data_IF_510414603588
#
_entry.id   IF_510414603588
#
_cell.length_a   1.000
_cell.length_b   1.000
_cell.length_c   1.000
_cell.angle_alpha   90.00
_cell.angle_beta   90.00
_cell.angle_gamma   90.00
#
_symmetry.space_group_name_H-M   'P 1'
#
loop_
_entity.id
_entity.type
_entity.pdbx_description
1 polymer ?
#
# COMPACT_ATOMS: atom_id res chain seq x y z
N UNK A 1 9.04 46.76 -38.13
CA UNK A 1 8.93 46.03 -36.66
C UNK A 1 9.46 45.05 -37.33
N UNK A 2 10.84 44.38 -37.59
CA UNK A 2 10.77 42.78 -38.07
C UNK A 2 11.70 42.31 -36.63
N UNK A 3 10.92 41.21 -36.65
CA UNK A 3 11.14 40.05 -35.72
C UNK A 3 12.14 39.25 -36.32
N UNK A 4 13.66 39.56 -35.84
CA UNK A 4 14.50 37.94 -35.75
C UNK A 4 14.03 37.03 -35.79
N UNK A 5 13.98 36.27 -36.87
CA UNK A 5 13.71 34.75 -37.21
C UNK A 5 14.72 33.79 -36.51
N UNK A 6 15.06 32.89 -35.29
CA UNK A 6 16.07 32.15 -35.43
C UNK A 6 16.53 31.20 -36.31
N UNK A 7 17.52 30.64 -36.37
CA UNK A 7 18.67 30.24 -37.79
C UNK A 7 18.00 28.76 -37.75
N UNK A 8 17.46 28.33 -38.62
CA UNK A 8 16.74 26.96 -38.56
C UNK A 8 17.74 25.89 -38.16
N UNK A 9 18.26 25.91 -37.80
CA UNK A 9 19.48 25.05 -36.59
C UNK A 9 19.43 25.15 -35.51
N UNK A 10 19.40 25.97 -34.89
CA UNK A 10 19.29 26.30 -33.77
C UNK A 10 17.58 25.90 -33.41
N UNK A 11 16.98 26.48 -34.39
CA UNK A 11 15.42 25.65 -33.79
C UNK A 11 15.27 24.11 -33.77
N UNK A 12 16.40 23.66 -34.62
CA UNK A 12 16.39 22.32 -34.97
C UNK A 12 17.15 21.82 -33.40
N UNK A 13 18.10 22.25 -32.79
CA UNK A 13 18.86 21.38 -31.76
C UNK A 13 17.83 22.14 -30.27
N UNK A 14 17.15 22.95 -30.57
CA UNK A 14 16.11 22.94 -29.45
C UNK A 14 15.22 22.11 -29.38
N UNK A 15 14.29 22.26 -30.38
CA UNK A 15 13.59 20.78 -30.80
C UNK A 15 14.06 19.50 -30.11
N UNK A 16 15.16 19.14 -30.67
CA UNK A 16 15.41 17.89 -30.31
C UNK A 16 16.35 17.98 -28.73
N UNK A 17 16.85 18.80 -28.56
CA UNK A 17 16.96 19.15 -26.56
C UNK A 17 15.26 18.70 -25.69
N UNK A 18 14.53 19.32 -26.46
CA UNK A 18 12.91 19.52 -26.16
C UNK A 18 12.57 17.76 -26.04
N UNK A 19 12.62 17.45 -27.50
CA UNK A 19 12.12 15.77 -27.53
C UNK A 19 13.27 14.83 -26.34
N UNK A 20 14.29 15.14 -25.83
CA UNK A 20 15.16 14.45 -25.36
C UNK A 20 14.71 14.87 -23.60
N UNK A 21 14.58 16.15 -23.78
CA UNK A 21 13.97 16.21 -22.03
C UNK A 21 12.45 15.50 -21.81
N UNK A 22 11.66 15.28 -22.67
CA UNK A 22 10.28 15.00 -22.66
C UNK A 22 10.27 13.58 -22.70
N UNK A 23 10.97 13.06 -23.18
CA UNK A 23 11.01 11.35 -23.61
C UNK A 23 12.38 11.05 -22.13
N UNK A 24 13.03 11.43 -21.98
CA UNK A 24 13.91 11.20 -20.22
C UNK A 24 12.96 11.44 -19.11
N UNK A 25 11.97 12.06 -19.66
CA UNK A 25 10.58 11.52 -18.14
C UNK A 25 9.70 10.67 -17.52
N UNK A 26 9.70 10.18 -19.05
CA UNK A 26 8.46 9.55 -19.02
C UNK A 26 8.25 7.91 -18.72
N UNK A 27 9.83 7.37 -18.42
CA UNK A 27 9.62 5.98 -18.23
C UNK A 27 10.43 5.82 -16.97
N UNK A 28 9.72 6.09 -15.57
CA UNK A 28 10.14 5.26 -14.21
C UNK A 28 9.12 4.49 -14.12
N UNK A 29 8.71 3.78 -14.92
CA UNK A 29 8.02 2.30 -14.92
C UNK A 29 8.77 0.88 -14.75
N UNK A 30 9.29 0.54 -14.08
CA UNK A 30 10.05 -0.83 -13.95
C UNK A 30 9.37 -1.65 -13.42
N UNK A 31 8.73 -2.52 -13.80
CA UNK A 31 8.05 -3.68 -13.22
C UNK A 31 8.74 -4.73 -11.99
N UNK A 32 10.44 -4.55 -11.96
CA UNK A 32 11.06 -4.96 -10.95
C UNK A 32 11.64 -3.76 -9.84
N UNK A 33 11.28 -2.74 -9.93
CA UNK A 33 11.19 -2.32 -9.02
C UNK A 33 11.54 -2.30 -7.57
N UNK A 34 12.06 -1.87 -6.57
CA UNK A 34 11.98 -2.24 -5.15
C UNK A 34 12.96 -1.19 -4.33
N UNK A 35 12.03 0.03 -4.89
CA UNK A 35 12.62 1.20 -4.24
C UNK A 35 10.92 2.16 -3.74
N UNK A 36 10.96 2.17 -2.43
CA UNK A 36 10.04 2.40 -1.47
C UNK A 36 10.67 3.92 -1.17
N UNK A 37 9.80 4.73 -0.49
CA UNK A 37 10.30 5.87 0.37
C UNK A 37 10.20 5.38 1.62
N UNK A 38 11.61 5.84 2.29
CA UNK A 38 11.55 5.52 3.84
C UNK A 38 10.12 5.44 4.66
N UNK A 39 9.29 6.77 4.31
CA UNK A 39 7.94 6.93 5.12
C UNK A 39 6.54 6.22 4.56
N UNK A 40 7.06 4.78 3.03
CA UNK A 40 6.16 4.31 2.80
C UNK A 40 6.78 2.59 3.49
N UNK A 41 7.90 2.65 4.48
CA UNK A 41 8.57 1.04 4.98
C UNK A 41 7.85 0.80 6.42
N UNK A 42 7.54 -0.41 7.05
CA UNK A 42 7.29 -0.19 8.17
C UNK A 42 6.20 0.10 8.42
N UNK A 43 5.10 -0.21 7.41
CA UNK A 43 3.50 0.56 7.67
C UNK A 43 2.51 -0.20 9.05
N UNK A 44 3.13 -1.83 9.15
CA UNK A 44 2.54 -2.44 9.99
C UNK A 44 2.97 -1.62 11.96
N UNK A 45 4.03 -1.51 11.73
CA UNK A 45 4.97 -0.98 12.91
C UNK A 45 3.89 0.01 13.03
N UNK A 46 3.98 1.59 11.79
CA UNK A 46 3.44 2.43 12.29
C UNK A 46 2.18 2.49 12.31
N UNK A 47 1.39 1.90 12.70
CA UNK A 47 0.16 1.52 12.65
C UNK A 47 -0.33 0.09 13.56
N UNK A 48 0.71 0.17 13.66
CA UNK A 48 0.31 -0.34 15.64
C UNK A 48 0.72 0.76 17.11
N UNK A 49 1.79 1.92 16.17
CA UNK A 49 1.91 2.55 17.44
C UNK A 49 0.48 3.89 17.13
N UNK A 50 -0.08 4.17 16.50
CA UNK A 50 -1.32 4.62 15.97
C UNK A 50 -2.56 4.03 16.72
N UNK A 51 -2.46 2.69 17.69
CA UNK A 51 -3.65 2.41 18.18
C UNK A 51 -3.95 3.20 18.77
N UNK A 52 -5.41 2.89 19.50
CA UNK A 52 -5.71 3.95 20.78
C UNK A 52 -5.30 3.29 21.71
N UNK A 53 -4.31 3.76 22.67
CA UNK A 53 -4.45 3.50 24.02
C UNK A 53 -4.97 3.68 25.10
N UNK A 54 -6.37 4.44 25.39
CA UNK A 54 -6.77 5.00 26.06
C UNK A 54 -8.27 4.47 26.43
N UNK A 55 -8.49 3.67 25.30
CA UNK A 55 -9.75 2.24 25.28
C UNK A 55 -10.10 1.34 26.23
N UNK A 56 -10.73 1.14 27.36
CA UNK A 56 -11.28 -0.18 27.75
C UNK A 56 -11.09 -1.61 27.21
N UNK A 57 -10.84 -2.42 27.84
CA UNK A 57 -11.24 -3.55 27.24
C UNK A 57 -12.25 -3.82 26.69
N UNK A 58 -12.59 -4.78 25.77
CA UNK A 58 -13.97 -5.16 25.09
C UNK A 58 -14.77 -5.70 26.29
N UNK A 59 -16.19 -4.97 25.88
CA UNK A 59 -17.16 -5.24 26.92
C UNK A 59 -17.98 -4.99 26.09
N UNK A 60 -19.51 -5.49 26.33
CA UNK A 60 -21.23 -5.37 26.32
C UNK A 60 -20.94 -3.62 26.17
N UNK A 61 -20.91 -3.21 27.00
CA UNK A 61 -20.81 -1.43 26.79
C UNK A 61 -19.63 -0.61 26.26
N UNK A 62 -18.56 -1.47 26.18
CA UNK A 62 -17.58 -0.78 25.08
C UNK A 62 -17.58 -1.79 24.26
N UNK A 63 -17.94 -1.75 23.05
CA UNK A 63 -17.88 -3.05 21.86
C UNK A 63 -16.32 -2.72 20.95
N UNK A 64 -15.78 -3.00 20.44
CA UNK A 64 -14.76 -3.06 19.61
C UNK A 64 -16.19 -2.95 18.30
N UNK A 65 -15.11 -1.88 17.59
CA UNK A 65 -15.80 -1.94 16.01
C UNK A 65 -14.49 -1.85 14.97
N UNK A 66 -14.44 -2.82 14.15
CA UNK A 66 -13.06 -2.66 13.26
C UNK A 66 -14.34 -2.99 11.72
N UNK A 67 -13.18 -2.48 10.50
CA UNK A 67 -13.77 -2.36 9.23
C UNK A 67 -12.56 -3.50 8.81
N UNK A 68 -13.38 -4.76 7.53
CA UNK A 68 -12.95 -5.45 7.02
C UNK A 68 -12.99 -5.14 5.64
N UNK A 69 -12.16 -5.49 5.03
CA UNK A 69 -12.08 -4.99 3.56
C UNK A 69 -11.16 -5.62 2.84
N UNK A 70 -10.94 -6.61 1.57
CA UNK A 70 -10.25 -7.54 0.54
C UNK A 70 -10.16 -7.16 -0.18
N UNK A 71 -9.42 -7.59 -1.27
CA UNK A 71 -9.42 -7.79 -2.65
C UNK A 71 -10.04 -6.01 -3.85
N UNK A 72 -9.41 -5.31 -3.24
CA UNK A 72 -9.78 -4.12 -3.69
C UNK A 72 -8.72 -4.09 -5.16
N UNK A 73 -7.55 -4.81 -5.90
CA UNK A 73 -6.91 -4.93 -7.11
C UNK A 73 -6.70 -3.44 -7.61
N UNK A 74 -7.00 -2.76 -8.64
CA UNK A 74 -7.35 -2.32 -9.83
C UNK A 74 -8.29 -1.25 -9.24
N UNK A 75 -9.21 -1.64 -8.35
CA UNK A 75 -10.33 -0.84 -7.82
C UNK A 75 -9.97 0.74 -7.13
N UNK A 76 -9.75 1.52 -7.36
CA UNK A 76 -8.69 2.53 -6.98
C UNK A 76 -9.63 3.54 -6.37
N UNK A 77 -10.64 4.05 -7.63
CA UNK A 77 -11.73 4.32 -7.27
C UNK A 77 -13.16 4.28 -6.03
N UNK A 78 -13.17 3.02 -5.92
CA UNK A 78 -13.86 2.20 -4.94
C UNK A 78 -13.34 2.09 -3.51
N UNK A 79 -12.04 1.81 -3.97
CA UNK A 79 -10.76 1.49 -2.35
C UNK A 79 -10.94 3.27 -1.54
N UNK A 80 -10.86 4.32 -2.33
CA UNK A 80 -11.26 6.05 -2.14
C UNK A 80 -12.63 6.08 -1.29
N UNK A 81 -13.62 5.51 -2.03
CA UNK A 81 -14.78 5.61 -1.42
C UNK A 81 -14.99 5.05 -0.43
N UNK A 82 -14.51 3.76 -0.46
CA UNK A 82 -14.91 3.40 1.26
C UNK A 82 -13.91 3.80 2.17
N UNK A 83 -12.60 4.56 2.08
CA UNK A 83 -11.92 5.15 3.08
C UNK A 83 -12.58 6.20 3.45
N UNK A 84 -13.70 6.49 2.24
CA UNK A 84 -14.36 8.14 3.07
C UNK A 84 -15.28 7.15 3.75
N UNK A 85 -16.01 6.36 3.56
CA UNK A 85 -17.42 5.81 4.73
C UNK A 85 -16.76 5.18 5.67
N UNK A 86 -15.42 4.47 5.82
CA UNK A 86 -14.91 4.28 7.03
C UNK A 86 -14.63 5.47 7.52
N UNK A 87 -14.02 6.78 7.57
CA UNK A 87 -13.69 7.78 7.83
C UNK A 87 -14.70 8.75 8.11
N UNK A 88 -16.01 8.93 7.80
CA UNK A 88 -17.28 8.60 8.72
C UNK A 88 -17.82 8.17 9.91
N UNK A 89 -17.02 7.24 10.37
CA UNK A 89 -17.56 6.48 11.43
C UNK A 89 -16.45 5.96 12.55
N UNK A 90 -16.51 6.81 13.14
CA UNK A 90 -15.36 7.46 13.94
C UNK A 90 -15.40 6.00 15.29
N UNK A 91 -16.75 5.55 15.67
CA UNK A 91 -16.39 4.80 16.31
C UNK A 91 -15.33 2.94 15.69
N UNK A 92 -15.23 3.66 14.33
CA UNK A 92 -14.31 2.39 13.37
C UNK A 92 -12.91 2.47 14.50
N UNK A 93 -11.89 1.54 15.12
CA UNK A 93 -10.98 2.18 15.76
C UNK A 93 -10.12 0.84 15.03
N UNK A 94 -9.79 0.24 14.54
CA UNK A 94 -9.27 -0.56 13.40
C UNK A 94 -9.46 -1.18 11.96
N UNK A 95 -8.84 -0.71 10.54
CA UNK A 95 -9.22 -1.64 9.46
C UNK A 95 -8.08 -2.37 9.24
N UNK A 96 -8.86 -3.64 8.78
CA UNK A 96 -8.23 -4.44 8.37
C UNK A 96 -8.42 -4.92 6.46
N UNK A 97 -7.25 -5.06 5.73
CA UNK A 97 -7.27 -5.16 4.65
C UNK A 97 -7.04 -6.51 4.40
N UNK A 98 -7.57 -7.78 3.87
CA UNK A 98 -6.93 -9.43 4.06
C UNK A 98 -6.05 -9.78 2.62
N UNK A 99 -6.11 -8.69 2.02
CA UNK A 99 -5.33 -8.99 0.86
C UNK A 99 -5.62 -8.51 -0.43
N UNK A 100 -4.39 -8.65 -1.81
CA UNK A 100 -5.16 -8.60 -2.68
C UNK A 100 -5.60 -7.24 -3.04
N UNK A 101 -4.41 -6.56 -2.87
CA UNK A 101 -4.43 -4.71 -3.34
C UNK A 101 -3.85 -4.29 -4.47
N UNK A 102 -3.24 -5.18 -4.87
CA UNK A 102 -2.63 -4.98 -6.13
C UNK A 102 -3.50 -5.95 -7.46
N UNK A 103 -3.44 -5.96 -8.25
CA UNK A 103 -3.26 -7.03 -9.61
C UNK A 103 -2.04 -7.70 -10.12
N UNK A 104 -0.94 -6.88 -9.87
CA UNK A 104 -0.16 -7.36 -10.53
C UNK A 104 1.84 -7.42 -9.73
N UNK A 105 1.27 -7.23 -8.34
CA UNK A 105 2.31 -6.99 -7.55
C UNK A 105 3.36 -5.77 -7.94
N UNK A 106 2.83 -4.57 -8.18
CA UNK A 106 4.03 -3.58 -9.26
C UNK A 106 3.82 -2.50 -7.77
N UNK A 107 5.24 -1.96 -7.79
CA UNK A 107 5.55 -0.88 -6.88
C UNK A 107 4.69 0.68 -7.20
N UNK A 108 4.23 0.42 -8.49
CA UNK A 108 2.77 1.51 -8.70
C UNK A 108 2.05 1.57 -7.81
N UNK A 109 1.33 0.11 -7.79
CA UNK A 109 0.12 -0.28 -7.32
C UNK A 109 -0.02 -0.34 -5.59
N UNK A 110 1.34 -0.82 -5.09
CA UNK A 110 2.03 -0.37 -3.41
C UNK A 110 1.91 0.92 -3.12
N UNK A 111 2.24 1.78 -4.09
CA UNK A 111 2.12 3.47 -3.92
C UNK A 111 0.75 3.54 -3.74
N UNK A 112 -0.14 3.27 -4.88
CA UNK A 112 -1.21 3.76 -5.21
C UNK A 112 -2.11 3.48 -3.68
N UNK A 113 -2.26 2.12 -3.83
CA UNK A 113 -2.90 1.79 -2.18
C UNK A 113 -2.40 2.04 -0.84
N UNK A 114 -1.07 2.50 -0.71
CA UNK A 114 -0.77 3.21 0.44
C UNK A 114 -1.04 4.58 0.39
N UNK A 115 -1.34 5.49 -0.39
CA UNK A 115 -2.01 6.58 -0.56
C UNK A 115 -2.98 6.92 0.18
N UNK A 116 -4.18 6.41 -0.42
CA UNK A 116 -5.56 5.93 0.05
C UNK A 116 -5.49 5.58 1.30
N UNK A 117 -4.50 4.49 1.53
CA UNK A 117 -4.62 4.05 2.88
C UNK A 117 -4.09 4.87 4.52
N UNK A 118 -3.49 5.67 3.90
CA UNK A 118 -2.84 7.29 4.71
C UNK A 118 -4.06 8.04 5.17
N UNK A 119 -5.01 8.39 4.07
CA UNK A 119 -5.96 9.07 4.16
C UNK A 119 -7.08 8.34 5.71
N UNK A 120 -7.11 7.12 5.87
CA UNK A 120 -7.73 6.39 6.86
C UNK A 120 -7.41 7.08 8.24
N UNK A 121 -8.64 7.37 9.41
CA UNK A 121 -7.96 7.98 10.94
C UNK A 121 -7.64 6.82 11.08
N UNK A 122 -8.55 5.64 11.68
CA UNK A 122 -8.15 4.53 11.94
C UNK A 122 -6.70 3.91 11.45
N UNK A 123 -6.11 3.27 12.12
CA UNK A 123 -4.79 2.34 11.77
C UNK A 123 -5.45 1.11 11.06
N UNK A 124 -4.52 1.13 9.86
CA UNK A 124 -4.75 0.00 8.92
C UNK A 124 -3.94 -1.07 9.01
N UNK A 125 -4.05 -2.38 9.16
CA UNK A 125 -3.08 -3.50 8.69
C UNK A 125 -3.81 -4.48 8.27
N UNK A 126 -2.38 -4.84 7.20
CA UNK A 126 -2.73 -5.63 5.59
C UNK A 126 -2.16 -6.80 5.80
N UNK A 127 -2.71 -7.60 5.46
CA UNK A 127 -2.66 -8.84 4.95
C UNK A 127 -2.03 -9.09 3.52
N UNK A 128 -1.01 -9.94 3.29
CA UNK A 128 -0.75 -10.41 2.00
C UNK A 128 -1.66 -11.17 1.01
N UNK A 129 -2.58 -10.93 -0.32
CA UNK A 129 -3.00 -12.15 -0.97
C UNK A 129 -1.88 -12.44 -2.62
N UNK A 130 -2.23 -13.22 -3.30
CA UNK A 130 -1.99 -14.08 -3.88
C UNK A 130 -1.12 -12.95 -5.23
N UNK A 131 -2.11 -12.08 -5.79
CA UNK A 131 -1.82 -11.12 -6.62
C UNK A 131 -0.36 -9.85 -6.14
N UNK A 132 -0.56 -9.10 -4.66
CA UNK A 132 0.32 -8.89 -4.05
C UNK A 132 1.58 -9.40 -4.06
N UNK A 133 1.74 -10.81 -4.07
CA UNK A 133 3.10 -11.49 -4.00
C UNK A 133 3.33 -11.44 -5.75
N UNK A 134 2.85 -11.29 -6.70
CA UNK A 134 3.64 -11.34 -8.02
C UNK A 134 4.77 -10.74 -8.37
N UNK A 135 5.82 -10.94 -9.68
CA UNK A 135 6.98 -10.40 -9.70
C UNK A 135 8.08 -10.71 -8.72
N UNK A 136 8.11 -8.94 -8.01
CA UNK A 136 9.09 -8.75 -7.42
C UNK A 136 7.76 -8.22 -5.59
N UNK A 137 6.54 -8.97 -6.10
CA UNK A 137 5.31 -8.42 -4.98
C UNK A 137 5.79 -8.65 -2.99
N UNK A 138 6.82 -9.77 -3.31
CA UNK A 138 6.79 -10.40 -1.77
C UNK A 138 8.28 -9.38 -1.31
N UNK A 139 8.79 -8.94 -2.21
CA UNK A 139 9.68 -8.15 -1.77
C UNK A 139 9.08 -7.19 -1.18
N UNK A 140 8.23 -6.31 -1.66
CA UNK A 140 7.50 -4.99 -1.84
C UNK A 140 7.09 -5.11 -0.92
N UNK A 141 5.46 -5.60 -0.30
CA UNK A 141 5.26 -6.37 0.88
C UNK A 141 5.94 -6.48 2.03
N UNK A 142 7.00 -7.33 1.95
CA UNK A 142 8.16 -7.45 2.84
C UNK A 142 9.02 -5.71 3.50
N UNK A 143 9.07 -4.93 2.44
CA UNK A 143 9.97 -3.75 2.85
C UNK A 143 8.47 -2.47 3.31
N UNK A 144 7.15 -2.62 2.45
CA UNK A 144 6.22 -1.82 2.76
C UNK A 144 5.61 -1.75 4.30
N UNK A 145 5.33 -2.94 4.58
CA UNK A 145 4.42 -3.49 5.63
C UNK A 145 5.52 -4.16 7.00
N UNK A 146 6.31 -4.68 6.30
CA UNK A 146 7.16 -5.32 7.26
C UNK A 146 6.67 -6.92 7.39
N UNK A 147 6.64 -8.28 8.05
CA UNK A 147 7.15 -9.69 8.27
C UNK A 147 5.58 -10.26 7.48
N UNK A 148 5.59 -11.04 6.58
CA UNK A 148 4.65 -11.52 6.09
C UNK A 148 3.46 -11.83 7.33
N UNK A 149 3.73 -12.68 8.36
CA UNK A 149 3.34 -13.39 9.74
C UNK A 149 3.34 -12.53 10.63
N UNK A 150 2.15 -11.78 11.00
CA UNK A 150 2.45 -10.96 12.44
C UNK A 150 0.84 -10.70 13.52
N UNK A 151 1.18 -10.69 14.65
CA UNK A 151 0.15 -10.97 15.38
C UNK A 151 0.04 -9.24 16.40
N UNK A 152 -0.81 -9.02 16.88
CA UNK A 152 -0.74 -8.24 18.06
C UNK A 152 -1.98 -8.47 18.62
N UNK A 153 -2.23 -7.75 20.08
CA UNK A 153 -3.18 -7.84 20.78
C UNK A 153 -3.09 -5.97 20.86
N UNK A 154 -5.11 -6.17 20.66
CA UNK A 154 -5.62 -4.98 21.12
C UNK A 154 -6.91 -4.82 21.65
N UNK A 155 -7.11 -3.96 23.04
CA UNK A 155 -8.15 -3.82 24.12
C UNK A 155 -8.95 -5.59 24.53
N UNK A 156 -7.96 -6.76 24.48
CA UNK A 156 -7.82 -7.70 25.21
C UNK A 156 -8.26 -8.55 23.85
N UNK A 157 -8.37 -8.55 22.49
CA UNK A 157 -8.60 -9.49 21.10
C UNK A 157 -7.09 -9.60 20.68
N UNK A 158 -6.80 -10.65 20.36
CA UNK A 158 -5.52 -11.42 19.82
C UNK A 158 -6.17 -10.82 18.00
N UNK A 159 -5.24 -10.15 17.64
CA UNK A 159 -5.04 -10.23 15.82
C UNK A 159 -3.96 -10.98 15.39
N UNK A 160 -3.84 -11.63 14.51
CA UNK A 160 -3.28 -12.73 13.66
C UNK A 160 -3.39 -12.51 12.16
N UNK A 161 -2.39 -12.22 11.62
CA UNK A 161 -2.25 -11.78 9.81
C UNK A 161 -1.23 -13.39 9.68
N UNK A 162 -1.97 -14.04 8.43
CA UNK A 162 -1.15 -14.94 8.38
C UNK A 162 -1.27 -14.80 6.71
N UNK A 163 -0.02 -15.20 6.33
CA UNK A 163 0.16 -15.80 4.69
C UNK A 163 -0.03 -16.71 4.90
N UNK A 164 -0.68 -16.89 3.45
CA UNK A 164 -1.64 -18.43 3.10
C UNK A 164 -0.96 -18.47 1.13
N UNK A 165 -0.38 -17.71 1.06
CA UNK A 165 0.21 -17.88 -0.42
C UNK A 165 1.31 -19.07 -0.18
N UNK A 166 1.43 -19.98 -1.28
CA UNK A 166 1.96 -20.84 -1.74
C UNK A 166 3.02 -20.93 -2.98
N UNK A 167 2.42 -20.45 -3.62
CA UNK A 167 3.16 -20.22 -5.20
C UNK A 167 4.15 -19.20 -5.98
N UNK A 168 3.55 -17.69 -4.70
CA UNK A 168 4.44 -16.36 -5.08
C UNK A 168 5.20 -16.08 -3.95
N UNK A 169 5.08 -17.01 -2.79
CA UNK A 169 6.53 -17.06 -1.95
C UNK A 169 6.98 -18.54 -1.68
N UNK A 170 8.04 -18.18 -0.99
CA UNK A 170 8.96 -19.17 -0.50
C UNK A 170 8.49 -20.80 -0.07
N UNK A 171 9.12 -21.96 -0.09
CA UNK A 171 8.54 -23.69 -0.11
C UNK A 171 7.99 -23.60 1.18
N UNK A 172 8.36 -22.52 2.80
CA UNK A 172 8.14 -22.42 4.04
C UNK A 172 6.91 -22.01 3.85
N UNK A 173 6.00 -20.90 3.29
CA UNK A 173 4.59 -20.34 3.11
C UNK A 173 3.79 -21.91 2.82
N UNK A 174 2.48 -22.00 3.64
CA UNK A 174 1.83 -20.82 4.89
C UNK A 174 2.96 -21.79 6.26
N UNK A 175 3.51 -20.94 7.03
CA UNK A 175 4.37 -21.69 7.97
C UNK A 175 3.67 -21.31 9.56
N UNK A 176 2.64 -23.03 9.18
CA UNK A 176 2.01 -23.69 10.23
C UNK A 176 3.04 -23.45 11.78
N UNK A 177 3.68 -23.49 11.46
CA UNK A 177 4.59 -24.00 13.12
C UNK A 177 5.07 -22.26 13.90
N UNK A 178 4.71 -21.33 13.18
CA UNK A 178 4.52 -19.69 13.81
C UNK A 178 2.92 -19.53 13.96
N UNK A 179 2.20 -20.13 13.55
CA UNK A 179 0.64 -19.87 14.04
C UNK A 179 0.25 -21.18 14.70
#
# INVERSE_FOLDING_TARGET
MLRPSLPGRLLAIVAVALLTTVFGGCLRFHLFQVDLPDDMQQQTRKNLERLPTDRPPISAEHPLTFAFVSDTHDGYDSWHQIVGEINRRPEIEVVVHSGDFTDFGGQQEYIWFHRDALLLNAPVFVSTGNHDGLINGATLYARMFGPDNFAFDYRGLHFVFFNTNTLEWDANEPDLAWL
#
